data_IF_515903220674
#
_entry.id   IF_515903220674
#
_cell.length_a   1.000
_cell.length_b   1.000
_cell.length_c   1.000
_cell.angle_alpha   90.00
_cell.angle_beta   90.00
_cell.angle_gamma   90.00
#
_symmetry.space_group_name_H-M   'P 1'
#
loop_
_entity.id
_entity.type
_entity.pdbx_description
1 polymer ?
#
# COMPACT_ATOMS: atom_id res chain seq x y z
N UNK A 1 -30.10 -6.22 -6.02
CA UNK A 1 -29.12 -5.76 -4.93
C UNK A 1 -27.79 -7.03 -5.97
N UNK A 2 -26.99 -5.87 -6.78
CA UNK A 2 -25.97 -7.05 -7.50
C UNK A 2 -24.92 -6.12 -6.53
N UNK A 3 -23.91 -6.65 -5.43
CA UNK A 3 -22.60 -6.72 -4.83
C UNK A 3 -21.67 -6.33 -5.97
N UNK A 4 -21.06 -4.96 -5.76
CA UNK A 4 -20.02 -4.33 -6.18
C UNK A 4 -18.73 -4.49 -5.84
N UNK A 5 -18.77 -5.62 -6.35
CA UNK A 5 -16.81 -6.23 -6.03
C UNK A 5 -16.25 -6.42 -7.73
N UNK A 6 -16.57 -5.76 -8.41
CA UNK A 6 -15.61 -5.89 -9.43
C UNK A 6 -14.99 -4.36 -9.58
N UNK A 7 -14.27 -3.66 -8.57
CA UNK A 7 -13.06 -2.61 -9.43
C UNK A 7 -12.17 -3.84 -9.77
N UNK A 8 -12.52 -3.76 -11.51
CA UNK A 8 -10.97 -4.40 -12.12
C UNK A 8 -9.47 -3.64 -11.98
N UNK A 9 -8.70 -4.15 -10.68
CA UNK A 9 -7.46 -3.49 -10.53
C UNK A 9 -6.61 -3.32 -11.55
N UNK A 10 -6.33 -2.17 -12.13
CA UNK A 10 -5.10 -2.52 -13.59
C UNK A 10 -3.83 -3.31 -12.21
N UNK A 11 -2.77 -3.94 -13.62
CA UNK A 11 -2.16 -4.66 -13.67
C UNK A 11 -0.94 -3.81 -12.84
N UNK A 12 -0.96 -2.61 -12.96
CA UNK A 12 -0.19 -1.63 -12.23
C UNK A 12 -0.36 -1.44 -10.45
N UNK A 13 -1.44 -1.40 -10.25
CA UNK A 13 -2.60 -1.46 -9.05
C UNK A 13 -2.03 -2.67 -8.59
N UNK A 14 -2.22 -3.60 -8.98
CA UNK A 14 -2.20 -5.28 -8.85
C UNK A 14 -0.70 -5.36 -8.51
N UNK A 15 0.38 -4.64 -9.01
CA UNK A 15 1.92 -4.63 -9.01
C UNK A 15 2.38 -3.96 -8.04
N UNK A 16 1.59 -2.91 -7.74
CA UNK A 16 1.86 -1.96 -6.06
C UNK A 16 1.13 -2.64 -5.00
N UNK A 17 0.37 -3.24 -4.74
CA UNK A 17 -0.41 -3.96 -3.75
C UNK A 17 0.42 -4.87 -3.56
N UNK A 18 0.72 -5.75 -4.72
CA UNK A 18 1.68 -6.98 -3.86
C UNK A 18 3.00 -6.79 -3.46
N UNK A 19 3.79 -5.62 -3.58
CA UNK A 19 4.83 -4.92 -2.92
C UNK A 19 4.60 -4.68 -1.59
N UNK A 20 3.53 -4.84 -1.22
CA UNK A 20 3.30 -4.40 0.13
C UNK A 20 2.97 -5.71 0.91
N UNK A 21 3.47 -7.00 0.28
CA UNK A 21 3.12 -8.23 1.28
C UNK A 21 4.60 -9.00 1.24
N UNK A 22 4.82 -9.46 2.77
CA UNK A 22 5.98 -10.06 3.38
C UNK A 22 6.02 -11.53 2.96
N UNK A 23 6.79 -11.78 2.00
CA UNK A 23 6.97 -13.20 1.69
C UNK A 23 7.19 -14.11 2.30
N UNK A 24 8.56 -13.42 3.55
CA UNK A 24 9.35 -14.21 4.24
C UNK A 24 8.48 -14.54 5.07
N UNK A 25 7.64 -13.72 5.93
CA UNK A 25 6.43 -14.18 6.61
C UNK A 25 5.39 -15.49 6.53
N UNK A 26 5.08 -15.43 4.60
CA UNK A 26 4.31 -16.31 4.21
C UNK A 26 4.07 -17.86 3.90
N UNK A 27 3.67 -18.53 4.19
CA UNK A 27 4.15 -20.05 4.59
C UNK A 27 4.53 -20.55 3.02
N UNK A 28 5.07 -21.73 2.32
CA UNK A 28 5.31 -21.71 0.82
C UNK A 28 4.07 -22.38 0.15
N UNK A 29 3.01 -22.91 0.48
CA UNK A 29 2.06 -23.77 -0.14
C UNK A 29 0.87 -22.13 -0.37
N UNK A 30 0.95 -21.15 0.82
CA UNK A 30 0.46 -19.91 0.41
C UNK A 30 0.97 -18.82 -1.20
N UNK A 31 2.25 -19.31 -0.88
CA UNK A 31 3.05 -18.37 -2.10
C UNK A 31 2.58 -19.77 -3.18
N UNK A 32 2.84 -20.39 -3.12
CA UNK A 32 2.21 -21.25 -4.44
C UNK A 32 1.10 -21.10 -4.93
N UNK A 33 -0.21 -20.97 -4.14
CA UNK A 33 -1.41 -20.35 -4.49
C UNK A 33 -1.82 -18.89 -4.90
N UNK A 34 -0.51 -18.09 -4.33
CA UNK A 34 -0.05 -16.70 -4.90
C UNK A 34 0.04 -16.59 -7.05
N UNK A 35 0.98 -17.65 -6.63
CA UNK A 35 1.34 -17.39 -8.11
C UNK A 35 0.74 -18.60 -9.55
N UNK A 36 -0.70 -18.89 -8.62
CA UNK A 36 -1.67 -19.77 -9.42
C UNK A 36 -2.23 -18.91 -9.66
N UNK A 37 -2.89 -17.46 -8.83
CA UNK A 37 -3.72 -16.45 -9.37
C UNK A 37 -3.46 -15.91 -10.50
N UNK A 38 -4.25 -15.78 -11.46
CA UNK A 38 -4.22 -15.00 -12.31
C UNK A 38 -4.13 -13.12 -12.04
N UNK A 39 -4.90 -12.93 -10.55
CA UNK A 39 -4.79 -11.47 -10.67
C UNK A 39 -2.87 -11.17 -10.17
N UNK A 40 -2.13 -12.62 -9.64
CA UNK A 40 -0.66 -11.84 -8.97
C UNK A 40 0.03 -11.37 -10.04
N UNK A 41 0.76 -10.28 -10.58
CA UNK A 41 0.94 -10.42 -11.46
C UNK A 41 2.95 -10.69 -11.41
N UNK A 42 3.26 -11.47 -12.37
CA UNK A 42 4.63 -12.63 -12.67
C UNK A 42 5.42 -12.19 -11.91
N UNK A 43 6.35 -11.27 -11.92
CA UNK A 43 7.29 -10.49 -11.28
C UNK A 43 7.07 -10.64 -9.65
N UNK A 44 5.80 -10.48 -9.31
CA UNK A 44 5.25 -10.72 -7.25
C UNK A 44 5.35 -12.05 -7.43
N UNK A 45 4.78 -13.21 -8.06
CA UNK A 45 4.71 -14.24 -8.33
C UNK A 45 6.31 -15.43 -7.93
N UNK A 46 7.11 -14.91 -8.79
CA UNK A 46 8.32 -14.96 -8.81
C UNK A 46 9.14 -14.47 -7.64
N UNK A 47 9.18 -13.27 -6.95
CA UNK A 47 9.90 -12.80 -6.00
C UNK A 47 9.08 -13.77 -4.90
N UNK A 48 7.52 -13.84 -4.49
CA UNK A 48 6.93 -15.02 -3.38
C UNK A 48 7.81 -16.46 -3.42
N UNK A 49 7.88 -17.09 -4.95
CA UNK A 49 8.24 -17.95 -4.39
C UNK A 49 10.20 -18.09 -4.19
N UNK A 50 10.86 -17.01 -4.78
CA UNK A 50 12.05 -16.94 -4.37
C UNK A 50 12.50 -16.79 -2.75
N UNK A 51 11.66 -15.60 -2.45
CA UNK A 51 11.64 -15.51 -0.85
C UNK A 51 11.44 -17.04 -0.05
N UNK A 52 11.01 -18.16 -0.39
CA UNK A 52 10.90 -19.45 0.20
C UNK A 52 12.07 -20.18 0.26
N UNK A 53 12.73 -19.85 -1.31
CA UNK A 53 13.86 -20.83 -1.83
C UNK A 53 15.46 -20.30 -0.72
N UNK A 54 15.09 -19.19 -0.16
CA UNK A 54 16.55 -18.41 0.44
C UNK A 54 15.99 -19.21 2.04
N UNK A 55 15.08 -19.26 2.63
CA UNK A 55 14.51 -19.37 3.74
C UNK A 55 14.87 -21.08 3.88
N UNK A 56 14.88 -21.88 2.94
CA UNK A 56 15.18 -23.32 2.86
C UNK A 56 16.84 -23.35 3.15
N UNK A 57 17.94 -22.45 2.14
CA UNK A 57 19.21 -22.94 2.37
C UNK A 57 19.30 -22.21 3.82
N UNK A 58 19.02 -21.40 4.59
CA UNK A 58 19.17 -20.94 5.41
C UNK A 58 18.87 -22.25 7.07
N UNK A 59 17.95 -22.76 6.44
CA UNK A 59 17.45 -23.65 7.77
C UNK A 59 18.06 -25.22 7.08
N UNK A 60 18.90 -25.39 6.35
CA UNK A 60 19.87 -26.93 5.75
C UNK A 60 20.98 -26.77 6.71
N UNK A 61 20.88 -27.03 7.63
CA UNK A 61 21.96 -28.01 8.53
C UNK A 61 21.03 -29.02 9.29
N UNK A 62 20.54 -29.60 8.40
CA UNK A 62 20.38 -31.15 8.99
C UNK A 62 19.53 -31.99 7.39
N UNK A 63 20.13 -32.93 7.58
CA UNK A 63 19.78 -33.87 5.98
C UNK A 63 20.98 -33.70 4.61
N UNK A 64 22.02 -33.96 4.74
CA UNK A 64 22.36 -35.21 3.64
C UNK A 64 23.60 -34.77 3.59
N UNK A 65 24.56 -36.03 4.02
CA UNK A 65 26.07 -36.71 4.05
C UNK A 65 25.98 -36.51 2.52
N UNK A 66 26.90 -35.44 2.30
CA UNK A 66 27.78 -35.89 0.69
C UNK A 66 28.98 -34.87 0.70
N UNK A 67 29.84 -34.98 0.64
CA UNK A 67 31.53 -35.46 0.67
C UNK A 67 32.19 -34.54 -0.45
N UNK A 68 31.52 -33.41 -1.04
CA UNK A 68 32.36 -32.75 -1.99
C UNK A 68 31.93 -31.27 -1.83
N UNK A 69 33.38 -30.53 -1.98
CA UNK A 69 33.41 -29.05 -1.96
C UNK A 69 33.75 -28.04 -0.62
N UNK A 70 34.35 -28.44 -0.05
CA UNK A 70 35.22 -27.25 0.99
C UNK A 70 35.69 -26.28 0.26
N UNK A 71 34.89 -25.14 -0.73
CA UNK A 71 35.25 -24.22 -1.11
C UNK A 71 34.37 -23.06 -1.28
N UNK A 72 33.61 -22.91 -0.20
CA UNK A 72 32.90 -21.70 -0.78
C UNK A 72 32.88 -20.92 0.91
N UNK A 73 33.27 -21.05 2.17
CA UNK A 73 33.11 -20.58 2.97
C UNK A 73 34.49 -19.25 3.07
N UNK A 74 33.86 -18.02 2.09
CA UNK A 74 34.39 -16.76 2.39
C UNK A 74 33.36 -15.76 1.71
N UNK A 75 31.67 -15.74 2.12
CA UNK A 75 31.08 -15.06 2.22
C UNK A 75 30.51 -14.17 3.23
N UNK A 76 31.06 -13.53 4.33
CA UNK A 76 29.68 -12.60 5.01
C UNK A 76 29.15 -12.99 6.22
N UNK A 77 30.09 -13.64 7.13
CA UNK A 77 29.26 -12.92 8.61
C UNK A 77 28.48 -12.18 8.60
N UNK A 78 27.55 -11.74 8.26
CA UNK A 78 26.58 -10.73 8.62
C UNK A 78 25.37 -11.38 9.47
N UNK A 79 25.49 -10.86 10.92
CA UNK A 79 23.97 -11.30 11.56
C UNK A 79 23.03 -11.35 11.13
N UNK A 80 22.33 -12.11 11.34
CA UNK A 80 21.23 -12.60 10.23
C UNK A 80 19.59 -11.72 11.09
N UNK A 81 20.34 -11.30 12.33
CA UNK A 81 19.81 -10.72 13.23
C UNK A 81 19.36 -9.31 12.75
N UNK A 82 20.50 -8.50 12.35
CA UNK A 82 20.18 -6.79 11.72
C UNK A 82 19.97 -6.98 10.54
N UNK A 83 19.62 -7.72 9.58
CA UNK A 83 19.17 -7.46 8.43
C UNK A 83 17.79 -7.84 8.41
N UNK A 84 17.47 -8.60 9.11
CA UNK A 84 16.22 -9.10 8.88
C UNK A 84 14.95 -7.61 9.48
N UNK A 85 15.75 -6.85 10.73
CA UNK A 85 14.86 -5.48 11.27
C UNK A 85 14.59 -4.53 10.23
N UNK A 86 15.91 -4.64 8.98
CA UNK A 86 15.91 -3.45 7.47
C UNK A 86 15.22 -3.75 6.90
N UNK A 87 14.80 -4.95 6.56
CA UNK A 87 14.40 -4.98 5.91
C UNK A 87 12.53 -5.07 6.26
N UNK A 88 12.37 -5.30 7.60
CA UNK A 88 10.74 -5.32 8.18
C UNK A 88 10.95 -3.64 8.23
N UNK A 89 11.83 -2.78 8.31
CA UNK A 89 11.22 -1.68 8.57
C UNK A 89 11.58 -0.80 7.33
N UNK A 90 11.86 -1.70 5.84
CA UNK A 90 11.83 -0.64 4.51
C UNK A 90 10.39 -1.40 4.41
N UNK A 91 9.83 -1.93 4.15
CA UNK A 91 8.25 -2.51 4.13
C UNK A 91 7.42 -2.39 4.94
N UNK A 92 7.16 -2.09 6.52
CA UNK A 92 6.39 -0.85 6.68
C UNK A 92 6.48 0.48 6.66
N UNK A 93 7.64 0.99 5.97
CA UNK A 93 8.05 2.45 4.90
C UNK A 93 6.92 2.21 3.85
N UNK A 94 6.85 1.30 2.74
CA UNK A 94 5.83 0.94 1.99
C UNK A 94 4.71 1.22 2.23
N UNK A 95 4.38 0.18 3.37
CA UNK A 95 3.08 0.58 3.84
C UNK A 95 2.84 1.74 3.78
N UNK A 96 3.36 2.47 5.14
CA UNK A 96 3.03 3.75 4.90
C UNK A 96 3.33 4.81 4.43
N UNK A 97 3.89 4.87 3.09
CA UNK A 97 4.12 5.37 2.22
C UNK A 97 2.63 5.39 1.20
N UNK A 98 2.13 3.83 0.82
CA UNK A 98 1.07 3.16 0.34
C UNK A 98 -0.49 4.50 1.28
N UNK A 99 -0.61 3.54 2.31
CA UNK A 99 -2.06 4.52 3.14
C UNK A 99 -1.55 5.85 2.72
N UNK A 100 -0.84 6.44 2.97
CA UNK A 100 -0.56 8.04 3.05
C UNK A 100 -1.14 9.01 1.66
N UNK A 101 -0.40 8.26 0.61
CA UNK A 101 -0.88 8.40 -0.80
C UNK A 101 -2.49 8.21 -0.91
N UNK A 102 -2.92 7.17 -0.66
CA UNK A 102 -4.53 7.04 -0.81
C UNK A 102 -5.18 7.93 -0.03
N UNK A 103 -5.18 8.42 1.47
CA UNK A 103 -5.45 9.32 2.20
C UNK A 103 -5.18 10.57 1.84
N UNK A 104 -4.19 11.06 1.25
CA UNK A 104 -3.93 12.68 0.48
C UNK A 104 -5.11 13.04 -0.47
N UNK A 105 -5.54 11.35 -1.53
CA UNK A 105 -6.25 11.21 -2.91
C UNK A 105 -7.41 11.84 -2.31
N UNK A 106 -8.13 10.41 -1.12
CA UNK A 106 -9.10 11.55 -0.15
C UNK A 106 -9.34 12.78 0.06
N UNK A 107 -8.21 13.32 0.63
CA UNK A 107 -8.38 14.45 1.31
C UNK A 107 -8.10 15.85 0.33
N UNK A 108 -7.68 15.32 -0.84
CA UNK A 108 -7.76 16.07 -2.46
C UNK A 108 -9.35 16.36 -2.69
N UNK A 109 -9.76 15.01 -2.55
CA UNK A 109 -10.82 14.71 -3.32
C UNK A 109 -12.61 15.79 -2.46
N UNK A 110 -11.92 15.66 -1.54
CA UNK A 110 -12.86 16.04 -0.36
C UNK A 110 -12.85 17.31 -0.18
N UNK A 111 -11.77 18.14 -0.49
CA UNK A 111 -11.15 19.62 -0.33
C UNK A 111 -11.79 20.41 -1.57
N UNK A 112 -12.06 19.05 -3.11
CA UNK A 112 -12.35 19.99 -4.28
C UNK A 112 -13.95 19.62 -4.04
N UNK A 113 -14.50 19.04 -3.13
CA UNK A 113 -15.92 18.77 -3.10
C UNK A 113 -16.32 20.02 -1.98
N UNK A 114 -15.26 20.54 -1.25
CA UNK A 114 -15.77 21.37 -0.18
C UNK A 114 -15.56 23.16 -1.16
N UNK A 115 -14.72 22.97 -2.12
CA UNK A 115 -14.42 24.39 -2.78
C UNK A 115 -15.89 24.58 -3.69
N UNK A 116 -16.28 23.10 -3.92
CA UNK A 116 -17.36 23.52 -5.05
C UNK A 116 -18.86 23.98 -3.83
N UNK A 117 -19.03 23.38 -3.17
CA UNK A 117 -19.91 23.53 -2.30
C UNK A 117 -19.49 25.26 -1.91
N UNK A 118 -18.55 25.57 -1.11
CA UNK A 118 -18.32 26.89 -0.63
C UNK A 118 -18.79 27.54 -2.41
N UNK A 119 -18.41 27.55 -3.18
CA UNK A 119 -19.05 28.21 -4.64
C UNK A 119 -20.41 28.75 -4.99
N UNK A 120 -21.00 27.43 -4.41
CA UNK A 120 -22.57 27.05 -4.93
C UNK A 120 -23.41 27.60 -4.22
N UNK A 121 -22.84 27.96 -2.45
CA UNK A 121 -23.26 28.89 -1.29
C UNK A 121 -23.19 30.14 -1.71
N UNK A 122 -22.09 30.78 -2.43
CA UNK A 122 -22.16 32.34 -2.74
C UNK A 122 -23.06 32.68 -3.75
N UNK A 123 -23.44 31.48 -4.89
CA UNK A 123 -24.69 31.40 -5.58
C UNK A 123 -26.18 31.84 -4.80
N UNK A 124 -26.13 31.21 -4.08
CA UNK A 124 -27.52 31.81 -2.80
C UNK A 124 -27.52 32.57 -1.87
N UNK A 125 -26.61 33.59 -1.84
CA UNK A 125 -26.80 34.38 -0.84
C UNK A 125 -26.14 35.35 -1.88
N UNK A 126 -26.22 35.24 -3.53
CA UNK A 126 -26.09 36.80 -3.91
C UNK A 126 -27.57 37.14 -4.91
N UNK A 127 -28.16 38.17 -4.06
CA UNK A 127 -29.07 38.90 -4.08
C UNK A 127 -30.84 38.59 -4.72
N UNK A 128 -31.91 39.61 -4.18
CA UNK A 128 -31.20 41.08 -4.24
C UNK A 128 -31.48 42.20 -2.74
N UNK A 129 -30.87 43.27 -3.39
CA UNK A 129 -31.29 44.07 -2.41
C UNK A 129 -32.67 45.12 -3.00
N UNK A 130 -33.52 44.47 -1.61
CA UNK A 130 -34.98 45.09 -1.59
C UNK A 130 -34.42 46.52 -0.65
N UNK A 131 -34.17 47.45 -1.17
CA UNK A 131 -34.58 49.04 -0.22
C UNK A 131 -35.46 48.69 0.56
N UNK A 132 -35.01 49.19 1.77
CA UNK A 132 -35.92 49.40 3.05
C UNK A 132 -34.76 50.39 3.80
N UNK A 133 -35.07 51.73 3.28
CA UNK A 133 -34.99 52.89 4.54
C UNK A 133 -35.81 53.24 5.46
N UNK A 134 -35.67 52.39 6.48
CA UNK A 134 -36.12 52.64 7.53
C UNK A 134 -35.23 53.75 8.75
N UNK A 135 -35.39 55.03 8.92
CA UNK A 135 -34.69 55.95 9.54
C UNK A 135 -34.94 55.91 11.45
N UNK A 136 -33.89 56.01 12.11
CA UNK A 136 -34.25 55.84 13.41
C UNK A 136 -35.00 56.66 13.90
N UNK A 137 -35.21 56.90 14.70
CA UNK A 137 -36.23 57.92 15.39
C UNK A 137 -35.06 58.59 16.17
N UNK A 138 -35.15 60.55 16.38
CA UNK A 138 -34.25 61.05 17.30
C UNK A 138 -34.84 60.99 18.46
N UNK A 139 -33.98 60.73 19.28
CA UNK A 139 -34.54 60.65 20.93
C UNK A 139 -34.18 62.56 21.17
N UNK A 140 -35.11 63.02 21.47
CA UNK A 140 -35.10 64.60 22.61
C UNK A 140 -34.57 64.24 23.74
#
# INVERSE_FOLDING_TARGET
MVAQSHTSLSLEERSRLCRCLNYEKLTLEACKDLAKSPRIPPRSAVQALASQRVKLQDGAEEAAESPVAVVAYHRGVTSPEFTGEKEELRHNLQMMQWRVAELEKVCREMRGQMSRIAKSGKLVISSPSHLNGRGLPRLC
#
